data_IF_090142061519
#
_entry.id   IF_090142061519
#
_cell.length_a   1.000
_cell.length_b   1.000
_cell.length_c   1.000
_cell.angle_alpha   90.00
_cell.angle_beta   90.00
_cell.angle_gamma   90.00
#
_symmetry.space_group_name_H-M   'P 1'
#
loop_
_entity.id
_entity.type
_entity.pdbx_description
1 polymer ?
#
# COMPACT_ATOMS: atom_id res chain seq x y z
N UNK A 1 -20.80 1.70 -5.39
CA UNK A 1 -20.07 1.76 -3.88
C UNK A 1 -18.95 1.66 -4.99
N UNK A 2 -17.95 2.93 -4.64
CA UNK A 2 -16.33 2.90 -4.84
C UNK A 2 -15.88 1.70 -4.91
N UNK A 3 -14.70 1.65 -5.83
CA UNK A 3 -13.70 0.67 -5.75
C UNK A 3 -12.62 1.24 -5.07
N UNK A 4 -12.08 0.48 -4.15
CA UNK A 4 -10.99 0.99 -3.23
C UNK A 4 -9.62 0.52 -4.37
N UNK A 5 -8.93 0.94 -3.72
CA UNK A 5 -7.46 0.86 -4.56
C UNK A 5 -6.48 0.76 -3.29
N UNK A 6 -5.28 -0.20 -3.67
CA UNK A 6 -4.26 -0.75 -2.82
C UNK A 6 -3.26 -0.73 -3.69
N UNK A 7 -2.00 0.07 -2.93
CA UNK A 7 -0.58 0.07 -3.88
C UNK A 7 -0.03 -0.39 -2.80
N UNK A 8 1.21 -1.47 -4.12
CA UNK A 8 1.69 -2.22 -3.65
C UNK A 8 2.84 -1.70 -4.24
N UNK A 9 4.02 -1.39 -3.06
CA UNK A 9 5.83 -1.61 -3.43
C UNK A 9 6.64 -2.43 -2.93
N UNK A 10 7.21 -2.90 -4.37
CA UNK A 10 7.65 -4.15 -4.48
C UNK A 10 8.79 -4.21 -5.66
N UNK A 11 10.00 -4.51 -5.31
CA UNK A 11 11.00 -4.26 -6.30
C UNK A 11 11.50 -5.61 -7.39
N UNK A 12 11.08 -6.67 -6.56
CA UNK A 12 11.21 -8.28 -7.22
C UNK A 12 9.82 -8.38 -8.00
N UNK A 13 10.20 -8.84 -9.60
CA UNK A 13 9.11 -9.07 -10.33
C UNK A 13 8.12 -10.56 -10.15
N UNK A 14 9.28 -11.73 -9.35
CA UNK A 14 8.28 -12.39 -9.13
C UNK A 14 7.11 -12.54 -7.86
N UNK A 15 7.92 -11.44 -6.63
CA UNK A 15 6.89 -11.50 -5.68
C UNK A 15 5.90 -10.35 -6.16
N UNK A 16 6.22 -9.39 -7.17
CA UNK A 16 5.07 -8.76 -7.65
C UNK A 16 3.97 -9.72 -8.51
N UNK A 17 4.48 -10.61 -9.01
CA UNK A 17 3.26 -11.25 -9.89
C UNK A 17 2.60 -12.40 -9.06
N UNK A 18 3.69 -12.89 -8.28
CA UNK A 18 2.79 -13.80 -6.92
C UNK A 18 1.99 -12.98 -6.20
N UNK A 19 1.83 -11.83 -5.76
CA UNK A 19 0.87 -10.98 -5.40
C UNK A 19 -0.30 -10.41 -6.66
N UNK A 20 -0.12 -10.32 -7.70
CA UNK A 20 -1.04 -10.11 -8.68
C UNK A 20 -1.91 -11.17 -8.63
N UNK A 21 -1.35 -12.31 -8.67
CA UNK A 21 -2.16 -13.92 -8.70
C UNK A 21 -2.92 -13.73 -7.48
N UNK A 22 -2.26 -13.50 -6.76
CA UNK A 22 -3.16 -13.89 -5.23
C UNK A 22 -4.28 -13.02 -4.63
N UNK A 23 -4.23 -11.30 -5.67
CA UNK A 23 -5.27 -10.73 -5.22
C UNK A 23 -6.44 -11.26 -6.24
N UNK A 24 -6.04 -11.70 -7.44
CA UNK A 24 -6.69 -11.54 -8.48
C UNK A 24 -7.47 -12.51 -8.51
N UNK A 25 -7.48 -13.26 -7.07
CA UNK A 25 -8.14 -14.42 -6.96
C UNK A 25 -9.28 -14.06 -5.71
N UNK A 26 -9.23 -12.62 -5.26
CA UNK A 26 -10.47 -12.40 -4.09
C UNK A 26 -11.53 -11.63 -4.71
N UNK A 27 -12.59 -12.05 -3.60
CA UNK A 27 -13.73 -11.98 -4.79
C UNK A 27 -14.09 -10.04 -4.71
N UNK A 28 -13.42 -9.58 -3.60
CA UNK A 28 -13.80 -8.15 -3.24
C UNK A 28 -12.85 -7.25 -3.84
N UNK A 29 -13.94 -6.40 -4.61
CA UNK A 29 -13.65 -5.26 -5.97
C UNK A 29 -12.22 -4.15 -4.92
N UNK A 30 -11.18 -4.51 -6.22
CA UNK A 30 -10.18 -3.45 -5.54
C UNK A 30 -9.13 -3.40 -7.00
N UNK A 31 -8.64 -2.23 -6.96
CA UNK A 31 -7.20 -1.54 -8.08
C UNK A 31 -5.98 -2.11 -7.34
N UNK A 32 -5.15 -2.98 -8.08
CA UNK A 32 -4.22 -3.27 -7.44
C UNK A 32 -2.94 -2.42 -8.44
N UNK A 33 -2.56 -1.37 -7.41
CA UNK A 33 -1.53 -0.22 -8.12
C UNK A 33 -0.10 -0.71 -7.47
N UNK A 34 0.41 -1.52 -8.72
CA UNK A 34 2.25 -2.02 -8.31
C UNK A 34 3.01 -0.50 -8.98
N UNK A 35 3.95 -0.40 -7.86
CA UNK A 35 5.58 0.59 -8.61
C UNK A 35 6.36 -0.29 -7.62
N UNK A 36 7.20 0.03 -8.57
CA UNK A 36 8.76 -1.07 -8.45
C UNK A 36 9.55 -0.53 -7.15
N UNK A 37 9.30 0.83 -6.65
CA UNK A 37 10.59 1.56 -5.81
C UNK A 37 9.60 2.05 -4.74
N UNK A 38 10.65 2.81 -4.06
CA UNK A 38 9.85 4.05 -3.32
C UNK A 38 9.81 5.33 -3.99
N UNK A 39 10.97 5.89 -4.55
CA UNK A 39 10.56 7.23 -5.53
C UNK A 39 9.61 6.78 -6.59
N UNK A 40 9.12 6.23 -7.09
CA UNK A 40 8.07 6.04 -7.50
C UNK A 40 6.71 6.13 -6.26
N UNK A 41 6.55 4.91 -5.79
CA UNK A 41 5.67 5.34 -4.90
C UNK A 41 5.54 7.21 -4.22
N UNK A 42 6.55 7.72 -3.59
CA UNK A 42 6.19 8.97 -3.32
C UNK A 42 5.71 9.74 -4.50
N UNK A 43 6.07 9.35 -5.55
CA UNK A 43 5.91 10.06 -6.98
C UNK A 43 4.16 9.78 -7.50
N UNK A 44 3.75 8.71 -7.30
CA UNK A 44 2.86 8.35 -6.91
C UNK A 44 1.68 8.94 -5.78
N UNK A 45 1.75 9.12 -4.91
CA UNK A 45 1.23 9.52 -3.88
C UNK A 45 1.58 11.04 -3.86
N UNK A 46 2.36 11.73 -4.15
CA UNK A 46 2.78 13.08 -3.24
C UNK A 46 3.09 14.00 -4.76
N UNK A 47 3.74 13.19 -5.74
CA UNK A 47 4.15 14.31 -6.61
C UNK A 47 3.47 14.88 -7.50
N UNK A 48 4.06 15.84 -8.38
CA UNK A 48 3.35 16.40 -9.37
C UNK A 48 2.03 15.53 -10.05
N UNK A 49 2.56 14.31 -10.72
CA UNK A 49 1.82 13.20 -11.68
C UNK A 49 0.74 13.41 -10.76
N UNK A 50 0.36 13.11 -9.38
CA UNK A 50 -0.46 13.08 -8.64
C UNK A 50 -2.05 14.00 -8.76
N UNK A 51 -1.94 15.08 -8.71
CA UNK A 51 -3.01 16.24 -9.78
C UNK A 51 -3.31 15.28 -10.77
N UNK A 52 -2.57 15.37 -11.66
CA UNK A 52 -3.19 14.69 -13.27
C UNK A 52 -3.55 13.82 -13.37
N UNK A 53 -3.43 12.85 -12.84
CA UNK A 53 -3.96 11.64 -12.73
C UNK A 53 -5.38 11.72 -11.99
N UNK A 54 -5.93 12.70 -10.96
CA UNK A 54 -7.24 12.69 -10.54
C UNK A 54 -7.97 13.57 -11.36
N UNK A 55 -7.42 14.64 -12.13
CA UNK A 55 -8.24 15.03 -13.35
C UNK A 55 -8.84 14.65 -14.44
N UNK A 56 -7.79 13.19 -14.76
CA UNK A 56 -7.97 12.57 -15.92
C UNK A 56 -8.83 11.39 -15.39
N UNK A 57 -9.66 10.86 -13.84
CA UNK A 57 -10.41 9.92 -13.88
C UNK A 57 -10.76 10.49 -12.87
N UNK A 58 -11.70 11.44 -13.22
CA UNK A 58 -13.04 11.57 -12.13
C UNK A 58 -14.19 10.81 -12.24
N UNK A 59 -13.89 9.47 -12.68
CA UNK A 59 -15.05 8.59 -13.04
C UNK A 59 -14.62 7.13 -12.22
N UNK A 60 -13.02 7.35 -12.53
CA UNK A 60 -12.37 6.05 -11.90
C UNK A 60 -11.73 6.41 -10.86
N UNK A 61 -11.63 5.60 -10.04
CA UNK A 61 -10.62 6.08 -8.62
C UNK A 61 -9.53 5.36 -8.80
N UNK A 62 -9.11 4.70 -10.12
CA UNK A 62 -7.56 4.54 -10.00
C UNK A 62 -6.66 5.39 -9.93
N UNK A 63 -7.19 7.25 -9.67
CA UNK A 63 -5.84 8.20 -9.60
C UNK A 63 -6.05 8.35 -7.86
N UNK A 64 -6.89 7.80 -7.14
CA UNK A 64 -7.45 8.54 -6.22
C UNK A 64 -6.43 7.67 -4.85
N UNK A 65 -6.24 8.03 -3.89
CA UNK A 65 -5.27 7.71 -2.46
C UNK A 65 -5.96 6.29 -1.87
N UNK A 66 -4.54 5.27 -2.02
CA UNK A 66 -5.32 4.16 -1.68
C UNK A 66 -5.69 3.52 -0.30
N UNK A 67 -6.95 3.21 -0.19
CA UNK A 67 -7.06 2.37 1.12
C UNK A 67 -6.00 1.77 1.79
N UNK A 68 -4.79 1.13 1.42
CA UNK A 68 -3.94 0.45 2.02
C UNK A 68 -2.98 0.26 0.87
N UNK A 69 -1.65 0.82 1.72
CA UNK A 69 -0.17 0.56 1.11
C UNK A 69 0.48 -0.43 1.57
N UNK A 70 0.81 -1.31 0.66
CA UNK A 70 1.53 -2.94 0.92
C UNK A 70 2.78 -2.64 0.76
N UNK A 71 3.94 -2.01 1.83
CA UNK A 71 5.39 -1.67 1.41
C UNK A 71 6.29 -2.70 2.12
N UNK A 72 6.74 -3.12 1.11
CA UNK A 72 8.27 -3.66 1.46
C UNK A 72 9.31 -2.87 2.20
N UNK A 73 10.48 -3.24 2.50
CA UNK A 73 11.35 -2.93 3.28
C UNK A 73 12.88 -2.65 2.47
N UNK A 74 12.57 -3.82 1.55
CA UNK A 74 13.92 -4.19 1.08
C UNK A 74 13.75 -3.37 -0.24
N UNK A 75 13.83 -1.84 -0.45
CA UNK A 75 13.67 -2.00 -1.93
C UNK A 75 14.94 -0.99 -2.08
N UNK A 76 15.16 -0.75 -3.85
CA UNK A 76 16.28 0.04 -3.89
C UNK A 76 16.44 1.66 -3.99
N UNK A 77 17.34 2.30 -4.29
CA UNK A 77 17.24 3.28 -3.91
C UNK A 77 16.42 4.52 -2.64
N UNK A 78 16.06 3.96 -2.24
CA UNK A 78 15.42 4.77 -0.34
C UNK A 78 14.66 3.43 -0.46
N UNK A 79 15.30 2.74 0.80
CA UNK A 79 14.54 1.98 1.66
C UNK A 79 13.29 1.91 2.53
N UNK A 80 12.09 1.09 2.42
CA UNK A 80 10.56 0.70 3.03
C UNK A 80 10.72 1.74 4.35
N UNK A 81 11.90 1.90 5.19
CA UNK A 81 11.57 2.38 6.43
C UNK A 81 11.34 3.92 6.12
N UNK A 82 11.98 4.75 5.29
CA UNK A 82 12.72 5.88 4.71
C UNK A 82 10.62 6.50 3.97
N UNK A 83 10.24 5.58 3.45
CA UNK A 83 9.33 5.83 2.70
C UNK A 83 8.36 5.91 3.53
N UNK A 84 8.21 5.06 4.52
CA UNK A 84 7.43 5.24 5.73
C UNK A 84 7.27 6.54 6.06
N UNK A 85 8.54 6.79 6.53
CA UNK A 85 8.69 7.86 7.59
C UNK A 85 8.36 9.14 6.64
N UNK A 86 8.66 9.09 5.31
CA UNK A 86 8.07 10.77 4.52
C UNK A 86 6.96 10.42 4.51
N UNK A 87 5.76 9.31 4.35
CA UNK A 87 4.47 9.41 4.26
C UNK A 87 4.00 9.93 5.16
N UNK A 88 4.34 9.57 6.50
CA UNK A 88 3.82 10.14 8.15
C UNK A 88 4.40 11.70 8.44
N UNK A 89 5.33 11.90 7.46
CA UNK A 89 5.64 13.24 7.54
C UNK A 89 4.80 14.03 6.66
N UNK A 90 4.11 13.49 5.72
CA UNK A 90 3.48 14.92 4.53
C UNK A 90 1.68 14.94 4.65
N UNK A 91 0.86 15.51 4.65
CA UNK A 91 0.19 16.33 5.52
C UNK A 91 -0.72 15.25 4.23
N UNK A 92 -0.76 14.97 3.16
CA UNK A 92 -1.80 14.17 2.10
C UNK A 92 -1.24 12.73 2.58
N UNK A 93 -0.86 12.35 3.17
CA UNK A 93 0.08 10.87 3.67
C UNK A 93 -0.38 10.54 4.87
N UNK A 94 -0.18 10.70 5.94
CA UNK A 94 0.42 11.01 7.24
C UNK A 94 -0.99 9.89 7.69
N UNK A 95 -2.23 9.57 7.31
CA UNK A 95 -3.02 9.15 8.07
C UNK A 95 -3.93 7.59 6.99
N UNK A 96 -2.82 7.72 5.97
CA UNK A 96 -2.89 6.26 4.92
C UNK A 96 -2.48 5.18 5.77
N UNK A 97 -3.72 4.09 5.55
CA UNK A 97 -2.76 2.64 6.26
C UNK A 97 -1.81 2.33 5.57
N UNK A 98 -0.46 1.86 6.56
CA UNK A 98 0.84 1.29 5.47
C UNK A 98 0.72 -0.17 6.25
N UNK A 99 0.77 -1.01 5.70
CA UNK A 99 0.95 -2.65 5.81
C UNK A 99 2.54 -2.87 5.59
N UNK A 100 3.55 -3.44 6.07
CA UNK A 100 4.95 -3.63 6.14
C UNK A 100 4.29 -5.03 5.13
N UNK A 101 4.97 -5.86 4.68
CA UNK A 101 5.26 -6.98 3.81
C UNK A 101 6.83 -7.51 3.56
N UNK A 102 7.47 -7.99 4.79
CA UNK A 102 9.13 -8.41 4.23
C UNK A 102 9.55 -9.44 4.61
N UNK A 103 10.21 -9.89 4.15
CA UNK A 103 11.14 -11.40 4.46
C UNK A 103 11.90 -11.32 5.69
N UNK A 104 12.08 -10.10 6.47
CA UNK A 104 13.55 -9.68 7.62
C UNK A 104 12.93 -10.61 8.50
N UNK A 105 14.07 -11.04 9.54
CA UNK A 105 13.65 -11.22 10.30
C UNK A 105 14.30 -10.94 11.49
N UNK A 106 14.54 -9.59 10.66
CA UNK A 106 15.49 -9.08 12.24
C UNK A 106 14.32 -8.11 13.23
N UNK A 107 14.60 -8.31 14.68
CA UNK A 107 13.61 -7.51 15.01
C UNK A 107 13.79 -5.83 15.24
N UNK A 108 14.68 -5.40 14.72
CA UNK A 108 15.29 -3.97 14.59
C UNK A 108 14.44 -3.44 13.96
N UNK A 109 13.98 -4.51 12.60
CA UNK A 109 13.28 -3.92 11.17
C UNK A 109 11.37 -3.46 11.79
N UNK A 110 11.18 -4.68 12.40
CA UNK A 110 10.34 -4.66 13.18
C UNK A 110 9.84 -3.74 14.27
N UNK A 111 10.64 -3.24 14.79
CA UNK A 111 10.75 -1.91 15.90
C UNK A 111 10.76 -1.11 15.23
N UNK A 112 11.57 -0.86 14.10
CA UNK A 112 11.49 0.48 13.18
C UNK A 112 10.39 1.06 12.70
N UNK A 113 9.74 -0.21 11.95
CA UNK A 113 8.65 0.22 11.37
C UNK A 113 7.53 0.30 11.74
N UNK A 114 7.31 -0.22 13.24
CA UNK A 114 6.33 0.51 14.39
C UNK A 114 6.72 2.10 14.75
N UNK A 115 7.97 2.20 14.88
CA UNK A 115 8.19 3.39 15.33
C UNK A 115 7.78 4.78 14.34
N UNK A 116 8.01 3.86 13.07
CA UNK A 116 7.57 4.88 11.95
C UNK A 116 6.12 5.08 11.69
N UNK A 117 5.82 4.24 12.26
CA UNK A 117 4.20 4.71 12.07
C UNK A 117 3.28 3.62 11.30
N UNK A 118 3.81 1.89 11.23
CA UNK A 118 3.16 1.60 10.10
C UNK A 118 2.18 1.06 10.99
N UNK A 119 0.94 1.02 10.13
CA UNK A 119 -0.08 0.21 10.86
C UNK A 119 -0.21 -1.31 11.08
N UNK A 120 0.34 -2.11 10.36
CA UNK A 120 0.72 -3.58 10.39
C UNK A 120 2.11 -4.18 9.58
N UNK A 121 2.42 -5.54 10.29
CA UNK A 121 3.89 -6.14 9.64
C UNK A 121 3.66 -7.18 9.64
N UNK A 122 3.56 -7.94 8.65
CA UNK A 122 3.47 -9.24 8.24
C UNK A 122 4.67 -9.72 7.26
N UNK A 123 5.02 -11.33 7.60
CA UNK A 123 6.30 -11.96 7.26
C UNK A 123 5.57 -12.28 5.98
N UNK A 124 6.36 -11.69 4.84
CA UNK A 124 6.51 -12.74 3.27
C UNK A 124 6.58 -14.09 4.07
N UNK A 125 5.34 -15.07 3.07
CA UNK A 125 4.87 -15.89 3.76
C UNK A 125 5.80 -16.66 2.40
N UNK A 126 6.26 -18.09 2.98
CA UNK A 126 7.32 -18.86 1.85
C UNK A 126 6.65 -19.88 0.84
N UNK A 127 5.19 -20.21 0.78
CA UNK A 127 4.35 -20.83 0.20
C UNK A 127 3.07 -20.11 -0.28
N UNK A 128 2.75 -20.12 -1.53
CA UNK A 128 1.81 -19.04 -2.47
C UNK A 128 0.32 -19.57 -1.89
N UNK A 129 -0.04 -20.50 -1.55
CA UNK A 129 -1.41 -21.02 -0.60
C UNK A 129 -1.56 -19.95 0.60
N UNK A 130 -0.17 -19.83 1.32
CA UNK A 130 -0.61 -19.02 2.50
C UNK A 130 -0.47 -17.25 2.14
N UNK A 131 0.14 -17.26 1.18
CA UNK A 131 0.31 -16.17 0.46
C UNK A 131 -1.45 -15.64 0.19
N UNK A 132 -2.26 -16.34 -0.83
CA UNK A 132 -3.68 -16.10 -1.16
C UNK A 132 -4.55 -16.17 0.36
N UNK A 133 -4.49 -17.19 1.52
CA UNK A 133 -4.71 -16.75 2.27
C UNK A 133 -4.41 -15.47 3.15
N UNK A 134 -3.76 -14.78 3.29
CA UNK A 134 -2.92 -13.52 3.67
C UNK A 134 -3.68 -12.52 2.73
N UNK A 135 -3.88 -12.60 1.45
CA UNK A 135 -4.28 -11.32 0.33
C UNK A 135 -5.84 -11.60 0.87
N UNK A 136 -6.39 -12.57 1.32
CA UNK A 136 -7.70 -12.89 1.41
C UNK A 136 -8.38 -11.97 2.98
N UNK A 137 -7.46 -12.34 3.56
CA UNK A 137 -7.49 -11.69 4.86
C UNK A 137 -7.92 -9.93 5.00
N UNK A 138 -6.82 -10.24 4.09
CA UNK A 138 -6.14 -8.05 4.15
C UNK A 138 -7.20 -7.62 3.57
N UNK A 139 -7.62 -7.93 2.40
CA UNK A 139 -8.59 -7.67 1.50
C UNK A 139 -10.01 -7.27 2.27
N UNK A 140 -10.17 -8.54 2.89
CA UNK A 140 -11.47 -8.19 4.06
C UNK A 140 -11.79 -7.43 5.22
N UNK A 141 -10.31 -7.26 5.68
CA UNK A 141 -9.65 -6.44 6.90
C UNK A 141 -9.96 -5.29 6.18
N UNK A 142 -9.04 -4.93 5.02
CA UNK A 142 -8.79 -3.03 4.76
C UNK A 142 -9.63 -2.30 4.11
N UNK A 143 -10.58 -3.48 3.10
CA UNK A 143 -11.43 -2.78 1.86
C UNK A 143 -12.76 -2.99 2.53
N UNK A 144 -13.40 -3.29 3.75
CA UNK A 144 -14.60 -3.73 3.70
C UNK A 144 -15.08 -3.45 5.59
N UNK A 145 -13.80 -3.95 6.24
CA UNK A 145 -14.19 -4.01 7.45
C UNK A 145 -13.38 -2.92 8.30
N UNK A 146 -12.23 -1.90 7.73
CA UNK A 146 -11.51 -1.01 8.52
C UNK A 146 -12.43 0.42 7.77
N UNK A 147 -12.27 1.39 9.06
CA UNK A 147 -12.91 2.45 8.23
C UNK A 147 -11.90 3.53 7.99
N UNK A 148 -11.89 4.55 7.26
CA UNK A 148 -10.60 5.15 6.55
C UNK A 148 -11.11 6.22 7.19
N UNK A 149 -9.95 7.45 7.28
CA UNK A 149 -10.23 8.09 8.27
C UNK A 149 -10.69 9.50 6.89
N UNK A 150 -11.07 10.51 7.54
CA UNK A 150 -12.14 11.35 6.32
C UNK A 150 -11.04 12.43 5.70
N UNK A 151 -10.17 11.77 5.14
CA UNK A 151 -9.23 12.78 4.83
C UNK A 151 -9.04 12.99 3.27
N UNK A 152 -10.01 12.23 2.60
CA UNK A 152 -10.00 12.57 1.12
C UNK A 152 -11.57 13.18 0.75
N UNK A 153 -11.18 14.39 0.94
CA UNK A 153 -12.42 15.66 0.10
C UNK A 153 -13.47 16.06 1.56
N UNK A 154 -13.44 15.35 2.21
CA UNK A 154 -14.57 15.46 3.62
C UNK A 154 -14.12 16.75 4.15
N UNK A 155 -12.90 16.73 4.21
CA UNK A 155 -12.39 18.17 4.97
C UNK A 155 -12.63 19.71 3.87
N UNK A 156 -12.83 19.66 2.96
CA UNK A 156 -12.90 20.81 2.02
C UNK A 156 -14.51 20.72 2.12
N UNK A 157 -15.69 20.73 2.57
CA UNK A 157 -16.76 20.92 2.62
C UNK A 157 -16.86 21.72 4.09
#
# INVERSE_FOLDING_TARGET
MSVKNILLVEDNPDDRELMRLAFAQTEIPHNLIVVSDGIEALDYLIGQNYRQRQEIDEDDNAGGMPALIMLDLNLPRINGIEVLRRLRAHPKTRLLPVLIISSSNEPQDLIDSYINGCNSYIRKPIHFTQLQKIVREISTYWLTINQLPPVFGVLNE
#
